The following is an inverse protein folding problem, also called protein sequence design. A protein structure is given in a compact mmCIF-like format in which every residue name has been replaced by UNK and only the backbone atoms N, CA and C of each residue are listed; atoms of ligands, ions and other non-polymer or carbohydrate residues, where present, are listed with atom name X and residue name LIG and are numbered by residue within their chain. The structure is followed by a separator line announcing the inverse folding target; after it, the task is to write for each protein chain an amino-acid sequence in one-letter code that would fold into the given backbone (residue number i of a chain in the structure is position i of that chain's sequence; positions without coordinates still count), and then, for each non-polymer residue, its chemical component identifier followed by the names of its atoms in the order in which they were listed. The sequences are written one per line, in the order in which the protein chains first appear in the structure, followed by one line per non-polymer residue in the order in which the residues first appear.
data_IF_848051567264
#
_entry.id   IF_848051567264
#
_cell.length_a   1.000
_cell.length_b   1.000
_cell.length_c   1.000
_cell.angle_alpha   90.00
_cell.angle_beta   90.00
_cell.angle_gamma   90.00
#
_symmetry.space_group_name_H-M   'P 1'
#
loop_
_entity.id
_entity.type
_entity.pdbx_description
1 polymer ?
#
# COMPACT_ATOMS: atom_id res chain seq x y z
N UNK A 1 27.38 3.19 -52.32
CA UNK A 1 26.50 3.07 -51.29
C UNK A 1 27.78 2.29 -49.89
N UNK A 2 28.51 2.95 -49.19
CA UNK A 2 29.95 2.11 -48.48
C UNK A 2 28.79 1.07 -47.19
N UNK A 3 28.81 0.25 -46.99
CA UNK A 3 28.33 -0.60 -45.88
C UNK A 3 29.44 -0.27 -44.91
N UNK A 4 29.38 0.68 -43.57
CA UNK A 4 30.10 1.01 -43.17
C UNK A 4 29.89 0.15 -41.97
N UNK A 5 30.52 -1.55 -41.45
CA UNK A 5 30.23 -1.98 -40.71
C UNK A 5 30.86 -1.26 -39.29
N UNK A 6 31.39 -0.41 -38.86
CA UNK A 6 31.60 0.87 -38.09
C UNK A 6 30.42 1.33 -37.37
N UNK A 7 29.65 2.01 -38.73
CA UNK A 7 28.39 2.42 -37.76
C UNK A 7 27.25 1.24 -37.44
N UNK A 8 27.15 0.30 -37.79
CA UNK A 8 26.61 -0.88 -37.11
C UNK A 8 26.90 -1.16 -35.76
N UNK A 9 28.40 -1.49 -35.78
CA UNK A 9 28.90 -2.18 -34.17
C UNK A 9 28.35 -0.39 -32.93
N UNK A 10 28.59 0.85 -33.81
CA UNK A 10 28.13 2.08 -32.91
C UNK A 10 26.64 1.98 -32.73
N UNK A 11 26.03 1.51 -33.66
CA UNK A 11 24.11 1.21 -33.22
C UNK A 11 24.22 0.27 -32.34
N UNK A 12 24.54 -0.84 -32.53
CA UNK A 12 24.50 -1.89 -31.62
C UNK A 12 25.52 -1.59 -30.27
N UNK A 13 25.88 -1.18 -30.09
CA UNK A 13 26.81 -0.65 -28.97
C UNK A 13 25.50 0.58 -27.83
N UNK A 14 25.12 1.36 -28.73
CA UNK A 14 23.87 2.45 -28.23
C UNK A 14 22.99 1.74 -27.66
N UNK A 15 22.46 0.45 -28.47
CA UNK A 15 21.13 -0.11 -28.00
C UNK A 15 21.68 -0.68 -26.27
N UNK A 16 22.71 -1.21 -26.54
CA UNK A 16 23.14 -2.36 -25.24
C UNK A 16 23.25 -1.73 -23.54
N UNK A 17 23.27 -0.08 -24.15
CA UNK A 17 23.24 0.95 -22.45
C UNK A 17 21.70 1.59 -22.29
N UNK A 18 21.19 0.84 -22.97
CA UNK A 18 19.10 0.95 -22.85
C UNK A 18 18.47 0.13 -22.00
N UNK A 19 19.57 -0.39 -21.21
CA UNK A 19 18.64 -1.88 -20.56
C UNK A 19 18.67 -1.35 -18.76
N UNK A 20 17.41 -0.62 -18.75
CA UNK A 20 16.82 -0.63 -16.94
C UNK A 20 17.98 -0.54 -16.27
N UNK A 21 18.58 0.16 -15.73
CA UNK A 21 19.18 0.78 -14.26
C UNK A 21 18.05 1.07 -12.78
N UNK A 22 16.84 1.90 -13.58
CA UNK A 22 16.03 2.82 -12.89
C UNK A 22 15.51 1.99 -11.61
N UNK A 23 15.17 1.13 -12.39
CA UNK A 23 13.89 -0.08 -10.63
C UNK A 23 14.71 0.11 -9.89
N UNK A 24 15.78 -0.81 -9.57
CA UNK A 24 16.50 -1.54 -8.84
C UNK A 24 16.82 -0.84 -7.70
N UNK A 25 17.46 0.82 -8.13
CA UNK A 25 17.70 1.97 -7.47
C UNK A 25 16.42 2.81 -6.50
N UNK A 26 15.87 2.84 -7.04
CA UNK A 26 14.25 2.90 -6.92
C UNK A 26 14.05 2.22 -5.19
N UNK A 27 13.57 0.97 -5.85
CA UNK A 27 13.20 0.13 -4.91
C UNK A 27 13.96 0.15 -3.68
N UNK A 28 15.13 -0.04 -3.90
CA UNK A 28 16.26 -0.23 -2.97
C UNK A 28 16.08 1.36 -1.73
N UNK A 29 16.04 2.69 -2.57
CA UNK A 29 15.89 3.88 -2.04
C UNK A 29 14.06 3.64 -1.19
N UNK A 30 13.06 2.68 -1.68
CA UNK A 30 11.75 3.06 -0.72
C UNK A 30 11.95 2.02 0.12
N UNK A 31 12.70 0.73 0.29
CA UNK A 31 12.61 -0.13 1.34
C UNK A 31 13.12 0.49 2.46
N UNK A 32 14.91 1.01 2.08
CA UNK A 32 15.45 2.17 2.86
C UNK A 32 14.74 2.77 3.66
N UNK A 33 13.71 3.30 3.01
CA UNK A 33 13.08 4.78 3.71
C UNK A 33 11.75 3.98 4.37
N UNK A 34 11.06 2.68 4.01
CA UNK A 34 10.56 2.05 4.95
C UNK A 34 10.54 1.88 5.81
N UNK A 35 11.96 0.97 6.07
CA UNK A 35 12.69 0.16 7.36
C UNK A 35 13.10 1.83 8.17
N UNK A 36 13.33 2.39 7.80
CA UNK A 36 13.07 3.97 8.65
C UNK A 36 12.11 4.57 9.47
N UNK A 37 10.98 4.42 8.67
CA UNK A 37 9.74 4.58 9.50
C UNK A 37 9.14 4.15 10.26
N UNK A 38 9.57 2.14 9.55
CA UNK A 38 9.05 0.99 10.50
C UNK A 38 10.11 1.35 12.04
N UNK A 39 11.36 1.74 12.21
CA UNK A 39 11.97 1.86 13.38
C UNK A 39 11.46 2.85 14.04
N UNK A 40 11.32 4.09 13.42
CA UNK A 40 10.75 5.32 14.17
C UNK A 40 9.41 5.11 15.05
N UNK A 41 8.83 3.72 14.37
CA UNK A 41 7.00 3.21 15.29
C UNK A 41 7.54 2.52 15.73
N UNK A 42 8.25 1.79 16.31
CA UNK A 42 8.95 0.78 17.06
C UNK A 42 8.55 -0.26 16.60
N UNK A 43 8.47 -0.81 15.16
CA UNK A 43 8.30 -2.27 15.29
C UNK A 43 9.93 -2.92 14.43
N UNK A 44 10.51 -2.77 15.32
CA UNK A 44 12.22 -3.42 15.20
C UNK A 44 12.27 -4.67 14.55
N UNK A 45 11.36 -5.80 15.62
CA UNK A 45 11.45 -6.77 15.35
C UNK A 45 10.97 -7.27 13.17
N UNK A 46 10.29 -6.46 13.22
CA UNK A 46 9.38 -6.99 11.79
C UNK A 46 10.66 -6.21 10.99
N UNK A 47 11.50 -4.99 11.04
CA UNK A 47 12.47 -5.06 10.94
C UNK A 47 13.83 -5.62 10.98
N UNK A 48 13.97 -6.75 11.84
CA UNK A 48 14.76 -7.53 11.85
C UNK A 48 14.26 -9.00 10.72
N UNK A 49 12.79 -9.29 11.37
CA UNK A 49 12.19 -10.26 9.70
C UNK A 49 13.18 -10.03 8.31
N UNK A 50 12.53 -8.52 7.60
CA UNK A 50 12.61 -8.18 6.52
C UNK A 50 14.22 -8.50 6.49
N UNK A 51 15.12 -7.67 6.95
CA UNK A 51 16.58 -8.21 6.94
C UNK A 51 17.57 -9.51 6.43
N UNK A 52 16.61 -10.20 7.22
CA UNK A 52 16.46 -11.85 7.23
C UNK A 52 16.08 -12.07 5.72
N UNK A 53 15.13 -11.86 4.89
CA UNK A 53 14.85 -12.54 4.42
C UNK A 53 16.12 -11.75 2.78
N UNK A 54 15.77 -12.81 1.68
CA UNK A 54 16.57 -12.77 0.60
C UNK A 54 16.36 -11.37 0.18
N UNK A 55 17.19 -11.14 -0.85
CA UNK A 55 17.38 -9.25 -1.18
C UNK A 55 16.07 -9.20 -2.19
N UNK A 56 16.06 -9.96 -2.95
CA UNK A 56 14.24 -9.97 -3.98
C UNK A 56 13.33 -10.51 -3.55
N UNK A 57 13.14 -10.66 -2.30
CA UNK A 57 11.96 -11.02 -1.78
C UNK A 57 10.86 -10.09 -1.73
N UNK A 58 11.24 -8.83 -1.41
CA UNK A 58 10.30 -7.55 -1.50
C UNK A 58 10.48 -7.19 -2.59
N UNK A 59 9.23 -7.47 -3.46
CA UNK A 59 8.33 -6.70 -4.57
C UNK A 59 7.62 -5.65 -4.54
N UNK A 60 8.00 -4.89 -5.53
CA UNK A 60 7.20 -3.51 -5.51
C UNK A 60 5.71 -3.18 -5.40
N UNK A 61 5.15 -2.53 -5.11
CA UNK A 61 4.08 -2.29 -4.48
C UNK A 61 3.53 -3.37 -3.30
N UNK A 62 3.50 -3.21 -2.65
CA UNK A 62 3.42 -3.68 -1.39
C UNK A 62 2.66 -2.96 -0.07
N UNK A 63 1.93 -4.13 0.82
CA UNK A 63 1.50 -3.35 2.16
C UNK A 63 2.13 -4.32 3.16
N UNK A 64 2.75 -3.95 4.07
CA UNK A 64 3.16 -4.55 5.13
C UNK A 64 2.33 -4.69 6.19
N UNK A 65 1.64 -5.57 6.93
CA UNK A 65 0.94 -5.99 8.38
C UNK A 65 1.53 -6.29 9.13
N UNK A 66 2.22 -5.26 10.67
CA UNK A 66 3.34 -5.60 11.21
C UNK A 66 2.72 -5.95 12.41
N UNK A 67 2.76 -6.82 13.22
CA UNK A 67 2.33 -7.04 14.57
C UNK A 67 4.03 -6.25 15.01
N UNK A 68 3.06 -6.03 16.13
CA UNK A 68 4.46 -5.56 17.42
C UNK A 68 5.32 -6.18 17.94
N UNK A 69 6.40 -5.74 18.17
CA UNK A 69 7.50 -6.45 18.93
C UNK A 69 7.41 -7.34 20.39
N UNK A 70 6.02 -6.90 21.32
CA UNK A 70 5.52 -7.75 22.16
C UNK A 70 5.08 -8.84 21.21
N UNK A 71 4.55 -9.06 20.10
CA UNK A 71 3.46 -9.94 20.05
C UNK A 71 4.51 -10.75 18.79
N UNK A 72 5.16 -10.35 18.16
CA UNK A 72 6.47 -11.10 17.50
C UNK A 72 7.48 -11.76 18.74
N UNK A 73 7.93 -11.09 19.81
CA UNK A 73 8.81 -12.10 20.92
C UNK A 73 8.01 -13.44 20.97
N UNK A 74 6.90 -13.52 21.03
CA UNK A 74 6.19 -14.47 21.44
C UNK A 74 5.64 -15.46 20.65
N UNK A 75 5.97 -15.44 19.34
CA UNK A 75 5.69 -16.06 18.06
C UNK A 75 7.01 -16.89 17.41
N UNK A 76 6.89 -17.99 17.50
CA UNK A 76 7.92 -19.12 17.04
C UNK A 76 8.12 -19.15 15.40
N UNK A 77 8.85 -18.13 14.72
CA UNK A 77 9.45 -18.12 13.68
C UNK A 77 10.86 -18.74 13.24
N UNK A 78 10.60 -19.79 12.61
CA UNK A 78 11.75 -20.92 12.44
C UNK A 78 12.44 -19.72 11.23
N UNK A 79 13.62 -19.51 11.06
CA UNK A 79 14.78 -19.06 10.03
C UNK A 79 14.20 -19.65 8.36
N UNK A 80 13.87 -20.88 8.25
CA UNK A 80 13.24 -21.19 7.15
C UNK A 80 11.61 -20.74 6.95
N UNK A 81 11.19 -20.02 7.46
CA UNK A 81 9.93 -19.61 7.52
C UNK A 81 9.87 -18.25 7.29
N UNK A 82 10.79 -17.61 7.11
CA UNK A 82 10.79 -15.68 7.72
C UNK A 82 10.06 -15.48 6.58
N UNK A 83 10.35 -16.24 4.85
CA UNK A 83 9.69 -15.54 3.62
C UNK A 83 8.64 -15.70 3.76
N UNK A 84 8.09 -16.76 4.29
CA UNK A 84 6.65 -17.52 4.08
C UNK A 84 5.94 -16.72 5.39
N UNK A 85 6.47 -15.99 6.50
CA UNK A 85 5.83 -15.32 7.44
C UNK A 85 6.11 -14.19 6.73
N UNK A 86 6.63 -13.40 6.06
CA UNK A 86 6.53 -11.86 5.81
C UNK A 86 5.29 -12.03 4.10
N UNK A 87 5.28 -13.06 3.53
CA UNK A 87 4.24 -12.41 2.47
C UNK A 87 2.99 -13.08 3.13
N UNK A 88 2.84 -13.50 4.17
CA UNK A 88 1.40 -13.71 4.85
C UNK A 88 1.19 -12.70 6.03
N UNK A 89 1.70 -11.65 6.00
CA UNK A 89 1.86 -10.44 6.47
C UNK A 89 2.13 -9.24 6.01
N UNK A 90 1.70 -9.91 4.21
CA UNK A 90 1.61 -8.98 3.61
C UNK A 90 0.94 -8.84 2.02
N UNK A 91 0.10 -7.90 1.94
CA UNK A 91 -0.62 -7.52 0.62
C UNK A 91 -0.34 -7.05 -0.70
N UNK A 92 0.27 -7.45 -1.63
CA UNK A 92 0.97 -7.28 -2.94
C UNK A 92 -0.13 -5.89 -3.80
N UNK A 93 -0.33 -4.98 -2.98
CA UNK A 93 -0.64 -3.49 -3.22
C UNK A 93 -0.32 -2.67 -2.17
N UNK A 94 -0.33 -1.11 -2.74
CA UNK A 94 -0.08 -0.48 -1.23
C UNK A 94 -1.05 0.18 -0.94
N UNK A 95 -1.74 0.04 -0.34
CA UNK A 95 -2.98 0.36 0.51
C UNK A 95 -2.87 1.43 1.85
N UNK A 96 -3.28 2.40 1.43
CA UNK A 96 -3.42 3.50 2.84
C UNK A 96 -4.98 2.85 3.94
N UNK A 97 -5.07 3.20 4.75
CA UNK A 97 -5.45 2.90 5.54
C UNK A 97 -7.35 3.50 5.36
N UNK A 98 -7.66 4.36 5.13
CA UNK A 98 -8.35 5.06 3.94
C UNK A 98 -9.11 4.07 2.93
N UNK A 99 -8.30 3.09 2.16
CA UNK A 99 -8.70 2.62 1.22
C UNK A 99 -8.84 1.16 2.35
N UNK A 100 -8.65 0.24 2.56
CA UNK A 100 -9.02 -0.18 3.68
C UNK A 100 -10.47 -0.18 4.36
N UNK A 101 -10.67 0.87 5.04
CA UNK A 101 -11.83 1.39 5.58
C UNK A 101 -13.11 0.75 4.61
N UNK A 102 -13.06 1.15 3.28
CA UNK A 102 -14.51 0.73 2.51
C UNK A 102 -14.54 -0.62 1.77
N UNK A 103 -13.47 -1.54 2.74
CA UNK A 103 -13.60 -2.61 2.45
C UNK A 103 -15.14 -3.21 2.82
N UNK A 104 -16.39 -3.57 3.07
CA UNK A 104 -17.21 -4.29 3.05
C UNK A 104 -16.83 -5.39 4.07
N UNK A 105 -17.22 -5.86 5.27
CA UNK A 105 -17.19 -6.80 6.26
C UNK A 105 -17.35 -8.20 5.52
N UNK A 106 -16.25 -8.98 5.26
CA UNK A 106 -16.91 -10.33 4.73
C UNK A 106 -15.83 -10.06 3.31
N UNK A 107 -15.18 -8.94 2.95
CA UNK A 107 -14.25 -8.79 1.32
C UNK A 107 -13.02 -9.54 1.97
N UNK A 108 -12.45 -10.64 0.72
CA UNK A 108 -11.28 -11.58 1.22
C UNK A 108 -10.71 -10.60 0.18
N UNK A 109 -9.26 -10.76 0.71
CA UNK A 109 -7.68 -9.87 0.15
C UNK A 109 -7.16 -10.97 0.26
N UNK A 110 -6.49 -10.84 -0.96
CA UNK A 110 -5.21 -11.86 -1.16
C UNK A 110 -4.33 -11.29 -0.46
N UNK A 111 -3.29 -12.14 0.17
CA UNK A 111 -1.78 -12.25 1.00
C UNK A 111 -0.68 -11.77 -0.35
N UNK A 112 0.77 -11.94 -0.10
CA UNK A 112 1.69 -12.32 -0.98
C UNK A 112 1.86 -13.50 -1.06
N UNK A 113 1.15 -14.18 0.27
CA UNK A 113 1.44 -15.70 -0.05
C UNK A 113 0.39 -16.48 -0.31
N UNK A 114 0.32 -17.37 -1.67
CA UNK A 114 -0.17 -17.70 -2.65
C UNK A 114 -0.98 -18.91 -1.42
N UNK A 115 -2.53 -18.91 -2.14
CA UNK A 115 -3.60 -19.87 -1.57
C UNK A 115 -4.05 -18.89 0.24
N UNK A 116 -3.19 -18.01 0.81
CA UNK A 116 -3.70 -17.51 1.82
C UNK A 116 -3.99 -16.01 1.27
N UNK A 117 -5.45 -15.74 2.16
CA UNK A 117 -6.85 -14.68 1.96
C UNK A 117 -6.73 -13.92 3.33
N UNK A 118 -6.78 -12.47 3.42
CA UNK A 118 -7.50 -11.99 4.99
C UNK A 118 -8.96 -11.73 4.85
N UNK A 119 -9.65 -11.98 5.58
CA UNK A 119 -11.26 -11.62 5.68
C UNK A 119 -11.03 -10.03 6.51
N UNK A 120 -11.91 -9.73 5.94
CA UNK A 120 -11.91 -8.06 6.18
C UNK A 120 -12.97 -7.90 7.20
N UNK A 121 -13.05 -7.55 8.12
CA UNK A 121 -14.24 -7.27 9.17
C UNK A 121 -14.07 -5.93 9.88
N UNK A 122 -15.29 -5.02 8.89
CA UNK A 122 -15.31 -3.20 9.58
C UNK A 122 -16.33 -3.17 10.36
N UNK A 123 -15.92 -2.74 11.46
CA UNK A 123 -16.55 -2.48 12.21
C UNK A 123 -16.84 -0.84 12.57
N UNK A 124 -16.53 -0.49 11.75
CA UNK A 124 -16.54 1.13 11.78
C UNK A 124 -16.27 1.87 12.72
N UNK A 125 -15.75 2.90 13.22
CA UNK A 125 -15.15 3.87 14.16
C UNK A 125 -13.43 3.58 14.09
N UNK A 126 -12.85 3.47 13.20
CA UNK A 126 -11.84 2.67 12.49
C UNK A 126 -10.93 1.49 13.64
N UNK A 127 -11.92 0.87 13.75
CA UNK A 127 -11.74 -0.70 14.21
C UNK A 127 -12.41 -1.57 12.41
N UNK A 128 -11.17 -2.13 11.95
CA UNK A 128 -10.71 -2.72 11.24
C UNK A 128 -10.02 -3.60 11.07
N UNK A 129 -10.18 -4.99 11.61
CA UNK A 129 -9.99 -6.23 10.92
C UNK A 129 -9.05 -7.29 10.19
N UNK A 130 -8.57 -7.96 10.10
CA UNK A 130 -7.63 -8.75 8.86
C UNK A 130 -7.60 -9.84 9.99
N UNK A 131 -8.97 -11.07 9.38
CA UNK A 131 -8.28 -12.76 10.00
C UNK A 131 -7.65 -12.00 11.74
N UNK A 132 -8.84 -11.36 12.12
CA UNK A 132 -9.33 -11.13 13.37
C UNK A 132 -7.69 -10.15 14.54
N UNK A 133 -6.96 -9.34 13.52
CA UNK A 133 -6.01 -8.63 13.43
C UNK A 133 -6.32 -7.34 13.77
N UNK A 134 -6.30 -6.44 14.52
CA UNK A 134 -6.90 -5.27 14.49
C UNK A 134 -5.69 -4.51 13.68
N UNK A 135 -5.82 -3.52 12.81
CA UNK A 135 -5.00 -2.43 12.79
C UNK A 135 -4.98 -1.24 13.47
N UNK A 136 -3.92 -1.33 14.22
CA UNK A 136 -3.41 -0.19 15.51
C UNK A 136 -2.63 1.02 15.29
N UNK A 137 -2.14 0.84 14.16
CA UNK A 137 -1.29 1.78 13.65
C UNK A 137 -1.34 2.26 12.20
N UNK A 138 -2.13 2.96 11.83
CA UNK A 138 -2.43 2.60 10.38
C UNK A 138 -1.30 4.03 9.37
N UNK A 139 -0.81 3.61 8.26
CA UNK A 139 -0.24 4.96 7.62
C UNK A 139 1.14 4.86 7.90
N UNK A 140 1.81 4.44 8.59
CA UNK A 140 2.86 4.09 9.20
C UNK A 140 4.32 4.64 7.62
N UNK A 141 4.32 3.61 6.70
CA UNK A 141 5.30 3.90 5.79
C UNK A 141 4.67 4.89 4.40
N UNK A 142 4.46 5.64 4.65
CA UNK A 142 4.25 7.12 3.37
C UNK A 142 4.76 7.32 2.87
N UNK A 143 6.16 7.60 3.19
CA UNK A 143 7.23 8.61 2.40
C UNK A 143 7.42 7.52 0.82
N UNK A 144 7.76 6.35 0.89
CA UNK A 144 8.02 5.74 -0.25
C UNK A 144 6.88 5.61 -1.67
N UNK A 145 5.52 5.51 -0.71
CA UNK A 145 4.83 5.52 -2.03
C UNK A 145 4.65 4.25 -2.86
N UNK A 146 5.42 2.93 -2.51
CA UNK A 146 5.42 1.64 -3.39
C UNK A 146 5.15 0.98 -1.99
N UNK A 147 5.87 1.16 -0.87
CA UNK A 147 5.35 0.16 0.45
C UNK A 147 4.98 1.13 1.66
N UNK A 148 3.41 0.80 1.45
CA UNK A 148 2.71 0.75 2.95
C UNK A 148 2.86 0.21 3.69
N UNK A 149 2.39 0.70 5.21
CA UNK A 149 2.91 -0.26 6.32
C UNK A 149 1.68 0.16 7.62
N UNK A 150 1.13 -1.18 7.95
CA UNK A 150 0.32 -0.88 8.71
C UNK A 150 0.69 -1.92 10.19
N UNK A 151 0.54 -1.13 11.38
CA UNK A 151 0.63 -2.29 12.57
C UNK A 151 -0.37 -2.74 13.01
N UNK A 152 -1.06 -3.81 13.19
CA UNK A 152 -1.67 -4.91 13.62
C UNK A 152 -1.61 -5.86 15.27
N UNK A 153 -2.39 -5.87 15.97
CA UNK A 153 -2.02 -6.13 17.26
C UNK A 153 -1.89 -7.79 17.87
N UNK A 154 -1.81 -8.59 16.61
CA UNK A 154 -1.81 -9.71 16.55
C UNK A 154 -1.24 -10.28 15.62
N UNK A 155 -0.31 -11.50 15.26
CA UNK A 155 0.29 -12.06 14.05
C UNK A 155 -1.08 -13.13 13.32
N UNK A 156 -0.94 -12.79 12.33
CA UNK A 156 -2.21 -13.34 11.06
C UNK A 156 -2.23 -15.19 11.16
N UNK A 157 -3.66 -15.16 11.38
CA UNK A 157 -3.29 -16.64 11.29
C UNK A 157 -3.57 -17.32 9.72
N UNK A 158 -3.07 -18.44 9.18
CA UNK A 158 -3.23 -18.42 7.39
C UNK A 158 -4.61 -19.14 7.72
N UNK A 159 -4.92 -18.41 6.57
CA UNK A 159 -6.75 -18.69 6.09
C UNK A 159 -6.60 -18.89 4.72
N UNK A 160 -6.75 -20.12 3.92
CA UNK A 160 -6.85 -20.60 2.98
C UNK A 160 -8.78 -20.28 2.56
N UNK A 161 -9.21 -20.41 1.35
CA UNK A 161 -10.46 -20.19 0.72
C UNK A 161 -11.28 -21.45 0.90
N UNK A 162 -10.39 -22.46 1.20
CA UNK A 162 -11.06 -24.17 1.18
C UNK A 162 -11.60 -24.02 2.65
N UNK A 163 -10.56 -23.49 3.66
CA UNK A 163 -11.26 -23.53 5.36
C UNK A 163 -12.49 -23.10 5.57
N UNK A 164 -12.72 -22.19 4.80
CA UNK A 164 -14.77 -21.25 5.08
C UNK A 164 -15.81 -22.40 4.87
N UNK A 165 -14.98 -23.16 3.45
CA UNK A 165 -15.93 -24.30 3.39
C UNK A 165 -16.73 -25.45 4.54
N UNK A 166 -15.68 -25.80 5.01
CA UNK A 166 -15.44 -26.91 5.97
C UNK A 166 -16.23 -26.68 7.62
N UNK A 167 -16.20 -25.12 7.86
CA UNK A 167 -17.09 -24.46 9.21
C UNK A 167 -18.39 -24.74 8.82
N UNK A 168 -19.17 -24.27 7.87
CA UNK A 168 -20.43 -24.46 7.13
C UNK A 168 -21.07 -25.91 7.59
N UNK A 169 -20.68 -26.60 8.50
CA UNK A 169 -21.51 -28.18 8.89
C UNK A 169 -22.54 -27.63 10.07
N UNK A 170 -24.16 -27.55 9.51
CA UNK A 170 -25.18 -27.48 10.22
C UNK A 170 -26.08 -26.35 10.26
N UNK A 171 -26.34 -25.72 9.23
CA UNK A 171 -27.68 -25.08 8.41
C UNK A 171 -27.99 -25.85 7.44
N UNK A 172 -29.50 -25.96 7.75
CA UNK A 172 -30.05 -27.06 6.66
C UNK A 172 -30.38 -25.89 5.35
N UNK A 173 -29.74 -26.42 4.30
CA UNK A 173 -30.07 -26.16 2.87
C UNK A 173 -31.31 -26.32 3.25
N UNK A 174 -32.56 -24.54 2.74
CA UNK A 174 -33.51 -24.31 2.35
C UNK A 174 -33.80 -25.58 1.33
N UNK A 175 -35.23 -26.58 1.25
CA UNK A 175 -35.58 -27.13 -0.32
C UNK A 175 -35.86 -26.13 -1.11
N UNK A 176 -35.43 -25.75 -2.53
CA UNK A 176 -35.88 -25.75 -3.07
C UNK A 176 -36.66 -24.14 -3.54
N UNK A 177 -36.14 -23.66 -4.43
CA UNK A 177 -36.70 -21.85 -5.19
C UNK A 177 -38.41 -22.73 -5.37
N UNK A 178 -39.14 -22.21 -4.98
CA UNK A 178 -40.53 -22.33 -5.83
C UNK A 178 -40.26 -21.65 -6.78
N UNK A 179 -40.69 -22.30 -8.26
CA UNK A 179 -41.00 -21.92 -9.56
C UNK A 179 -41.90 -20.44 -9.48
N UNK A 180 -41.31 -19.19 -9.39
CA UNK A 180 -41.99 -18.12 -9.29
C UNK A 180 -42.94 -17.70 -10.31
N UNK A 181 -43.53 -17.99 -10.11
CA UNK A 181 -44.96 -17.89 -11.58
C UNK A 181 -44.65 -16.39 -11.68
N UNK A 182 -44.12 -15.68 -12.61
CA UNK A 182 -44.33 -13.74 -12.37
C UNK A 182 -45.48 -13.55 -12.64
N UNK A 183 -46.22 -12.62 -11.66
CA UNK A 183 -47.31 -11.95 -11.95
C UNK A 183 -46.90 -10.80 -12.56
N UNK A 184 -47.88 -10.73 -13.86
CA UNK A 184 -47.45 -9.21 -14.56
C UNK A 184 -47.73 -8.21 -13.48
N UNK A 185 -46.36 -7.49 -14.06
CA UNK A 185 -45.79 -5.97 -13.58
C UNK A 185 -46.88 -5.16 -13.31
N UNK A 186 -47.70 -4.83 -12.21
CA UNK A 186 -47.84 -3.47 -12.20
C UNK A 186 -47.18 -2.21 -12.19
N UNK A 187 -47.13 -1.46 -12.98
CA UNK A 187 -47.06 -0.20 -13.16
C UNK A 187 -46.99 0.37 -12.49
N UNK A 188 -46.45 1.04 -11.06
CA UNK A 188 -46.49 1.35 -9.98
C UNK A 188 -46.84 3.21 -10.45
N UNK A 189 -47.57 4.09 -10.11
CA UNK A 189 -47.81 5.38 -11.01
C UNK A 189 -46.85 6.18 -10.43
N UNK A 190 -46.04 7.25 -11.60
CA UNK A 190 -44.74 7.57 -10.61
C UNK A 190 -45.57 8.67 -9.79
N UNK A 191 -44.25 8.75 -9.03
CA UNK A 191 -44.66 9.65 -7.52
C UNK A 191 -45.29 11.04 -7.76
N UNK A 192 -46.34 11.98 -7.36
CA UNK A 192 -45.55 13.16 -7.38
C UNK A 192 -44.92 14.27 -7.52
N UNK A 193 -44.69 15.03 -8.15
CA UNK A 193 -43.47 16.02 -8.70
C UNK A 193 -43.82 16.39 -7.11
N UNK A 194 -42.67 16.99 -6.62
CA UNK A 194 -42.59 17.81 -5.45
C UNK A 194 -41.90 19.13 -5.86
N UNK A 195 -42.71 20.06 -5.79
CA UNK A 195 -42.68 21.29 -6.31
C UNK A 195 -41.89 22.26 -5.73
N UNK A 196 -41.01 22.95 -6.45
CA UNK A 196 -39.74 23.62 -5.82
C UNK A 196 -40.04 24.85 -4.95
N UNK A 197 -39.46 25.22 -3.83
CA UNK A 197 -39.66 26.22 -3.22
C UNK A 197 -39.15 27.71 -3.96
N UNK A 198 -40.24 28.71 -4.13
CA UNK A 198 -39.42 29.89 -4.85
C UNK A 198 -38.43 30.38 -4.30
N UNK A 199 -37.75 31.32 -4.92
CA UNK A 199 -36.72 31.95 -4.73
C UNK A 199 -36.65 32.91 -3.62
N UNK A 200 -35.56 32.54 -2.50
CA UNK A 200 -35.68 33.70 -1.15
C UNK A 200 -35.41 35.10 -2.24
N UNK A 201 -35.74 36.13 -1.34
CA UNK A 201 -35.37 37.67 -1.45
C UNK A 201 -34.03 37.58 -1.06
N UNK A 202 -33.68 39.01 -1.51
CA UNK A 202 -32.06 39.01 -1.56
C UNK A 202 -32.07 40.09 -0.11
N UNK A 203 -31.63 39.65 1.21
CA UNK A 203 -31.83 40.48 2.26
C UNK A 203 -30.38 41.35 2.07
N UNK A 204 -31.23 42.81 3.09
CA UNK A 204 -30.52 43.74 2.62
C UNK A 204 -29.14 44.16 3.48
N UNK A 205 -27.92 44.75 3.04
CA UNK A 205 -26.96 44.88 3.73
C UNK A 205 -26.49 45.06 5.21
N UNK A 206 -26.12 44.00 6.00
CA UNK A 206 -25.61 44.80 6.96
C UNK A 206 -24.39 44.21 7.25
N UNK A 207 -23.62 45.44 7.85
CA UNK A 207 -22.33 46.03 8.49
C UNK A 207 -21.43 44.71 9.13
N UNK A 208 -20.13 44.00 8.10
CA UNK A 208 -19.31 43.42 9.19
C UNK A 208 -17.92 44.11 8.96
N UNK A 209 -17.58 44.46 10.23
CA UNK A 209 -16.44 45.00 10.63
C UNK A 209 -15.06 44.02 10.20
N UNK A 210 -14.13 44.23 9.56
CA UNK A 210 -12.71 43.50 9.17
C UNK A 210 -11.66 43.44 9.86
N UNK A 211 -10.54 42.67 10.64
CA UNK A 211 -9.69 42.78 11.38
C UNK A 211 -8.49 42.51 9.71
N UNK A 212 -7.76 43.46 9.67
CA UNK A 212 -6.55 43.28 8.72
C UNK A 212 -5.83 41.97 8.91
N UNK A 213 -5.62 41.31 7.99
CA UNK A 213 -4.25 40.27 8.25
C UNK A 213 -2.98 41.27 8.17
N UNK A 214 -1.95 41.05 9.21
CA UNK A 214 -0.73 41.57 9.54
C UNK A 214 0.02 40.33 8.53
N UNK A 215 0.92 40.81 7.44
CA UNK A 215 1.99 40.11 6.90
C UNK A 215 3.25 40.14 7.70
N UNK A 216 3.86 39.29 8.68
CA UNK A 216 5.28 39.48 8.63
C UNK A 216 6.31 37.76 8.03
N UNK A 217 6.75 38.16 7.55
CA UNK A 217 7.65 36.75 6.66
C UNK A 217 9.01 36.06 8.02
N UNK A 218 9.09 34.81 8.52
CA UNK A 218 10.02 34.40 8.96
C UNK A 218 11.60 34.19 7.75
N UNK A 219 12.73 34.51 8.61
CA UNK A 219 13.81 34.74 8.37
C UNK A 219 14.38 33.49 7.50
N UNK A 220 15.71 34.22 7.27
CA UNK A 220 16.30 33.21 6.13
C UNK A 220 17.47 32.34 7.02
N UNK A 221 18.06 31.29 7.00
CA UNK A 221 19.26 30.60 7.74
C UNK A 221 19.77 29.63 6.43
N UNK A 222 20.95 29.43 6.26
CA UNK A 222 22.03 29.10 5.17
C UNK A 222 22.51 27.68 5.40
N UNK A 223 22.39 27.20 4.29
CA UNK A 223 23.81 25.76 4.46
C UNK A 223 24.13 25.51 3.12
N UNK A 224 25.04 26.41 2.58
CA UNK A 224 26.32 25.60 2.87
C UNK A 224 26.47 24.32 1.71
N UNK A 225 27.42 24.29 0.71
CA UNK A 225 27.63 23.88 -0.99
C UNK A 225 28.29 22.64 -0.02
N UNK A 226 27.23 21.61 -0.84
CA UNK A 226 28.10 20.12 -1.10
C UNK A 226 28.62 20.35 -2.10
N UNK A 227 29.98 20.04 -2.25
CA UNK A 227 30.62 19.73 -4.03
C UNK A 227 30.45 18.09 -4.28
N UNK A 228 30.24 18.60 -5.44
CA UNK A 228 29.62 16.88 -6.24
C UNK A 228 31.19 16.42 -5.69
N UNK A 229 30.70 15.23 -5.37
CA UNK A 229 31.58 13.81 -5.21
C UNK A 229 31.43 12.95 -6.58
N UNK A 230 30.69 13.31 -7.51
CA UNK A 230 30.14 12.64 -8.25
C UNK A 230 31.26 12.54 -9.66
N UNK A 231 31.61 13.33 -9.97
CA UNK A 231 32.70 13.34 -11.18
C UNK A 231 33.81 12.65 -10.87
N UNK A 232 34.43 12.64 -9.64
CA UNK A 232 35.68 11.41 -9.54
C UNK A 232 35.40 10.02 -9.59
N UNK A 233 34.19 9.37 -9.60
CA UNK A 233 34.10 8.13 -9.69
C UNK A 233 34.20 7.87 -10.77
N UNK A 234 33.23 8.96 -11.85
CA UNK A 234 33.52 8.87 -13.29
C UNK A 234 34.10 8.54 -13.95
N UNK A 235 35.43 9.60 -13.57
CA UNK A 235 36.78 9.49 -14.28
C UNK A 235 37.67 8.71 -14.00
N UNK A 236 37.75 8.35 -12.85
CA UNK A 236 38.26 6.31 -12.33
C UNK A 236 38.08 5.65 -12.82
N UNK A 237 36.20 5.42 -13.29
CA UNK A 237 36.16 4.21 -13.87
C UNK A 237 36.56 4.04 -15.65
N UNK A 238 36.34 5.11 -16.09
CA UNK A 238 36.95 5.51 -16.96
C UNK A 238 38.88 5.49 -17.71
N UNK A 239 39.27 5.33 -16.76
CA UNK A 239 40.73 4.87 -16.62
C UNK A 239 41.31 4.00 -16.81
N UNK A 240 40.34 3.11 -15.87
CA UNK A 240 40.98 1.77 -15.79
C UNK A 240 40.04 0.76 -16.74
N UNK A 241 39.09 1.37 -17.98
CA UNK A 241 38.93 0.68 -18.96
C UNK A 241 39.62 1.24 -19.92
N UNK A 242 40.85 1.69 -20.01
CA UNK A 242 42.31 1.86 -20.92
C UNK A 242 43.02 1.11 -20.70
N UNK A 243 43.35 0.58 -19.46
CA UNK A 243 44.66 -0.08 -19.75
C UNK A 243 44.39 -1.67 -19.65
#
# INVERSE_FOLDING_TARGET
MANNPMILFLLITIVISSVSATNTSSKTIDILQAIDEMRKANYFTFVMLINMAPPDFIQENITFLMPKDKTLSQTLISQNDVSDFLLQHSIPSPLLFEHLEHFPTGSIIPTSKPDIVLKANNSGRKSFFLNNARIVSPNICTGSGSIICHGIDQVLEPTTLSSDYHNSTLLPVPPHCPNVTIPPFVVADPPPVMSFPPPAEPVRSGSFNNPTPSWTPPMKSGAHSILQLSDAVVAGLMLLMLV
#
